data_IF_480481766255
#
_entry.id   IF_480481766255
#
_cell.length_a   1.000
_cell.length_b   1.000
_cell.length_c   1.000
_cell.angle_alpha   90.00
_cell.angle_beta   90.00
_cell.angle_gamma   90.00
#
_symmetry.space_group_name_H-M   'P 1'
#
loop_
_entity.id
_entity.type
_entity.pdbx_description
1 polymer ?
#
# COMPACT_ATOMS: atom_id res chain seq x y z
N UNK A 1 7.54 15.90 21.64
CA UNK A 1 8.57 14.81 21.15
C UNK A 1 8.78 14.50 19.72
N UNK A 2 9.59 15.35 19.33
CA UNK A 2 10.00 15.30 17.79
C UNK A 2 11.46 15.91 17.32
N UNK A 3 12.40 16.64 18.44
CA UNK A 3 13.50 17.02 18.68
C UNK A 3 14.50 15.80 18.50
N UNK A 4 14.45 15.04 18.93
CA UNK A 4 15.72 14.06 19.42
C UNK A 4 15.55 13.16 18.35
N UNK A 5 14.84 12.90 17.73
CA UNK A 5 14.90 11.50 16.54
C UNK A 5 15.23 12.21 15.54
N UNK A 6 15.08 13.38 14.92
CA UNK A 6 15.31 14.78 13.92
C UNK A 6 17.07 14.63 14.22
N UNK A 7 17.47 14.52 15.89
CA UNK A 7 19.07 14.89 15.83
C UNK A 7 19.84 13.53 15.87
N UNK A 8 19.18 12.73 16.08
CA UNK A 8 20.13 11.04 16.05
C UNK A 8 20.01 10.79 14.65
N UNK A 9 18.90 10.98 13.71
CA UNK A 9 19.59 10.78 12.20
C UNK A 9 20.23 11.41 11.48
N UNK A 10 20.59 13.20 11.78
CA UNK A 10 21.39 13.82 11.51
C UNK A 10 23.06 13.62 12.24
N UNK A 11 22.90 12.77 13.16
CA UNK A 11 24.35 12.25 13.71
C UNK A 11 24.79 11.12 12.68
N UNK A 12 23.74 9.77 12.43
CA UNK A 12 24.22 8.58 12.02
C UNK A 12 24.36 9.27 10.41
N UNK A 13 23.84 10.07 9.52
CA UNK A 13 24.05 10.28 8.20
C UNK A 13 25.84 11.00 7.86
N UNK A 14 26.22 11.50 9.52
CA UNK A 14 27.35 12.13 9.63
C UNK A 14 28.68 11.47 9.80
N UNK A 15 27.87 10.14 10.30
CA UNK A 15 29.40 9.32 11.00
C UNK A 15 29.18 8.37 9.76
N UNK A 16 28.64 7.83 8.58
CA UNK A 16 28.69 6.75 7.70
C UNK A 16 28.51 5.54 8.47
N UNK A 17 27.48 5.63 9.77
CA UNK A 17 27.50 4.24 10.40
C UNK A 17 26.24 3.71 9.93
N UNK A 18 25.37 4.04 8.70
CA UNK A 18 24.12 4.33 8.32
C UNK A 18 23.54 2.70 7.96
N UNK A 19 24.58 2.33 7.27
CA UNK A 19 24.13 0.92 7.25
C UNK A 19 24.12 -0.51 8.17
N UNK A 20 24.95 -0.01 9.32
CA UNK A 20 24.48 -1.27 10.54
C UNK A 20 23.34 -1.53 10.94
N UNK A 21 22.59 0.03 11.27
CA UNK A 21 21.78 0.60 11.91
C UNK A 21 20.51 0.81 10.92
N UNK A 22 20.69 0.54 9.67
CA UNK A 22 18.93 0.37 8.64
C UNK A 22 17.84 0.05 8.94
N UNK A 23 17.92 -1.43 9.30
CA UNK A 23 16.81 -2.16 9.81
C UNK A 23 16.37 -1.71 11.06
N UNK A 24 17.06 -1.26 12.25
CA UNK A 24 16.62 -0.74 13.06
C UNK A 24 15.82 0.92 13.19
N UNK A 25 15.95 1.68 12.39
CA UNK A 25 14.97 2.98 12.05
C UNK A 25 13.57 2.38 12.09
N UNK A 26 12.92 3.48 12.67
CA UNK A 26 11.20 3.52 12.41
C UNK A 26 11.18 3.75 10.92
N UNK A 27 9.88 3.17 10.42
CA UNK A 27 9.28 2.39 9.23
C UNK A 27 9.74 4.14 8.50
N UNK A 28 8.81 5.47 9.30
CA UNK A 28 9.01 6.59 8.50
C UNK A 28 10.31 7.34 8.15
N UNK A 29 11.43 6.82 8.68
CA UNK A 29 12.34 7.20 8.56
C UNK A 29 13.14 6.17 7.37
N UNK A 30 13.20 5.43 7.23
CA UNK A 30 13.57 4.24 6.14
C UNK A 30 13.05 4.99 5.01
N UNK A 31 11.48 4.89 4.82
CA UNK A 31 10.59 6.02 4.01
C UNK A 31 10.46 6.93 3.42
N UNK A 32 11.45 7.71 4.44
CA UNK A 32 11.68 9.14 3.83
C UNK A 32 12.86 9.28 3.38
N UNK A 33 13.89 8.13 3.76
CA UNK A 33 15.38 8.08 2.97
C UNK A 33 15.54 7.22 1.84
N UNK A 34 14.43 6.81 1.41
CA UNK A 34 13.84 5.95 -0.04
C UNK A 34 14.98 4.89 0.25
N UNK A 35 14.70 4.24 1.15
CA UNK A 35 15.94 3.04 1.58
C UNK A 35 14.92 1.53 1.53
N UNK A 36 13.60 1.71 0.93
CA UNK A 36 12.63 0.88 0.33
C UNK A 36 12.80 0.33 -0.58
N UNK A 37 13.35 -0.99 -1.44
CA UNK A 37 13.21 -1.33 -2.36
C UNK A 37 12.10 -1.64 -2.78
N UNK A 38 10.86 -0.91 -3.78
CA UNK A 38 9.35 -1.21 -3.72
C UNK A 38 8.79 -1.62 -4.39
N UNK A 39 8.37 -3.16 -4.89
CA UNK A 39 7.60 -3.32 -6.37
C UNK A 39 6.33 -2.34 -6.69
N UNK A 40 6.24 -1.49 -6.10
CA UNK A 40 5.69 0.01 -6.83
C UNK A 40 5.89 1.22 -6.25
N UNK A 41 6.76 1.76 -6.83
CA UNK A 41 7.66 2.95 -6.90
C UNK A 41 6.15 4.09 -6.55
N UNK A 42 5.15 3.95 -7.22
CA UNK A 42 4.32 5.15 -7.08
C UNK A 42 3.30 5.04 -6.34
N UNK A 43 2.79 3.76 -5.87
CA UNK A 43 2.11 3.18 -4.74
C UNK A 43 2.51 4.19 -3.81
N UNK A 44 4.22 3.74 -3.43
CA UNK A 44 4.82 3.66 -2.38
C UNK A 44 4.79 5.36 -2.04
N UNK A 45 5.10 6.22 -3.17
CA UNK A 45 5.57 7.35 -3.06
C UNK A 45 4.17 8.41 -2.81
N UNK A 46 2.79 7.62 -3.38
CA UNK A 46 2.17 8.38 -2.98
C UNK A 46 1.59 8.09 -1.69
N UNK A 47 1.93 6.69 -1.04
CA UNK A 47 1.84 6.83 0.62
C UNK A 47 2.37 7.53 1.39
N UNK A 48 3.90 7.63 1.07
CA UNK A 48 4.87 8.46 1.60
C UNK A 48 4.18 9.97 1.66
N UNK A 49 4.00 10.18 0.65
CA UNK A 49 3.73 11.68 0.49
C UNK A 49 2.56 12.37 0.94
N UNK A 50 1.42 10.83 0.99
CA UNK A 50 0.31 11.13 2.13
C UNK A 50 0.64 11.17 3.58
N UNK A 51 1.40 10.65 3.96
CA UNK A 51 1.44 10.12 5.32
C UNK A 51 2.65 11.82 5.41
N UNK A 52 3.66 12.43 4.62
CA UNK A 52 4.57 13.99 5.09
C UNK A 52 3.70 14.69 5.31
N UNK A 53 2.70 14.54 4.49
CA UNK A 53 1.27 15.87 4.25
C UNK A 53 0.54 15.97 5.71
N UNK A 54 0.75 14.61 6.84
CA UNK A 54 -0.21 14.71 7.58
C UNK A 54 -1.45 14.25 6.95
N UNK A 55 -2.06 13.87 6.28
CA UNK A 55 -2.94 12.96 5.57
C UNK A 55 -3.32 11.97 6.15
N UNK A 56 -2.28 10.84 6.31
CA UNK A 56 -2.65 10.08 7.28
C UNK A 56 -1.77 9.65 8.30
N UNK A 57 -2.48 9.01 9.30
CA UNK A 57 -1.09 8.79 10.71
C UNK A 57 -0.16 7.74 10.41
N UNK A 58 0.79 7.35 11.43
CA UNK A 58 1.57 6.10 11.30
C UNK A 58 0.76 5.17 11.59
N UNK A 59 -0.43 4.81 11.82
CA UNK A 59 -1.28 3.29 11.63
C UNK A 59 -1.44 2.67 10.45
N UNK A 60 -2.16 4.22 9.69
CA UNK A 60 -2.37 4.05 8.25
C UNK A 60 -1.06 3.53 7.50
N UNK A 61 -0.02 4.63 7.80
CA UNK A 61 0.99 4.49 6.64
C UNK A 61 1.12 3.13 6.99
N UNK A 62 1.39 2.21 7.75
CA UNK A 62 2.15 1.00 8.10
C UNK A 62 1.41 0.15 7.25
N UNK A 63 0.09 0.51 7.56
CA UNK A 63 -1.12 -0.51 6.65
C UNK A 63 -0.71 -0.57 5.49
N UNK A 64 -1.22 0.65 5.23
CA UNK A 64 -0.76 0.92 3.54
C UNK A 64 0.49 0.65 3.00
N UNK A 65 1.43 0.83 3.24
CA UNK A 65 3.02 0.27 2.88
C UNK A 65 3.23 -1.33 2.83
N UNK A 66 2.54 -1.76 4.45
CA UNK A 66 2.92 -3.43 4.29
C UNK A 66 1.60 -3.96 3.22
N UNK A 67 0.89 -3.42 2.28
CA UNK A 67 0.33 -3.63 1.48
C UNK A 67 0.78 -3.82 0.07
N UNK A 68 1.86 -2.33 0.09
CA UNK A 68 2.35 -2.02 -1.41
C UNK A 68 3.39 -2.40 -1.50
N UNK A 69 4.37 -3.60 -0.60
CA UNK A 69 5.20 -4.22 -0.40
C UNK A 69 4.67 -5.80 -0.65
N UNK A 70 3.49 -6.08 -0.80
CA UNK A 70 3.56 -7.47 -0.71
C UNK A 70 2.65 -7.13 -2.62
N UNK A 71 3.40 -7.98 -2.84
CA UNK A 71 3.85 -8.49 -4.84
C UNK A 71 2.57 -8.64 -4.78
N UNK A 72 1.56 -9.34 -4.52
CA UNK A 72 0.57 -10.29 -5.01
C UNK A 72 -0.36 -9.27 -5.04
N UNK A 73 -0.66 -7.99 -3.70
CA UNK A 73 -1.73 -7.50 -3.33
C UNK A 73 -1.40 -6.18 -4.15
N UNK A 74 -0.40 -5.48 -4.65
CA UNK A 74 0.20 -4.20 -5.56
C UNK A 74 -0.10 -5.07 -6.87
N UNK A 75 0.34 -5.64 -7.24
CA UNK A 75 -0.28 -6.65 -8.92
C UNK A 75 -2.08 -6.68 -8.57
N UNK A 76 -2.44 -7.50 -7.82
CA UNK A 76 -4.22 -7.07 -7.51
C UNK A 76 -4.62 -5.97 -7.75
N UNK A 77 -4.16 -4.87 -7.06
CA UNK A 77 -4.35 -3.77 -6.67
C UNK A 77 -4.26 -3.20 -8.58
N UNK A 78 -3.36 -3.02 -9.08
CA UNK A 78 -3.09 -2.80 -10.80
C UNK A 78 -4.08 -2.98 -11.67
N UNK A 79 -4.21 -4.40 -11.41
CA UNK A 79 -5.44 -5.20 -11.92
C UNK A 79 -6.97 -4.30 -12.28
N UNK A 80 -6.82 -4.09 -10.64
CA UNK A 80 -8.65 -4.01 -10.00
C UNK A 80 -8.84 -2.40 -10.98
N UNK A 81 -7.82 -1.04 -10.97
CA UNK A 81 -7.53 -0.26 -11.32
C UNK A 81 -8.17 -0.26 -12.68
N UNK A 82 -7.87 -1.23 -13.40
CA UNK A 82 -7.73 -1.35 -15.03
C UNK A 82 -9.29 -1.40 -14.67
N UNK A 83 -10.23 -1.69 -14.19
CA UNK A 83 -11.50 -1.43 -14.47
C UNK A 83 -12.27 -0.27 -14.22
N UNK A 84 -13.27 0.32 -15.30
CA UNK A 84 -13.75 1.61 -15.46
C UNK A 84 -14.66 1.24 -14.12
N UNK A 85 -14.15 2.70 -13.35
CA UNK A 85 -15.19 2.61 -12.16
C UNK A 85 -14.24 2.45 -10.96
N UNK A 86 -13.49 1.70 -10.97
CA UNK A 86 -12.22 1.31 -9.63
C UNK A 86 -11.01 2.27 -9.65
N UNK A 87 -10.88 2.87 -8.86
CA UNK A 87 -10.39 3.97 -8.52
C UNK A 87 -9.33 3.58 -7.42
N UNK A 88 -8.77 4.19 -6.82
CA UNK A 88 -6.91 4.05 -5.90
C UNK A 88 -7.97 3.70 -4.57
N UNK A 89 -9.19 4.33 -3.64
CA UNK A 89 -9.60 3.99 -2.93
C UNK A 89 -10.17 2.60 -3.13
N UNK A 90 -10.87 2.10 -4.16
CA UNK A 90 -11.62 1.22 -4.22
C UNK A 90 -10.77 -0.07 -4.30
N UNK A 91 -9.70 0.06 -5.17
CA UNK A 91 -8.50 -1.00 -5.20
C UNK A 91 -7.97 -1.17 -3.05
N UNK A 92 -7.87 -0.25 -2.79
CA UNK A 92 -7.13 -0.01 -1.38
C UNK A 92 -7.97 -0.77 -0.56
N UNK A 93 -9.79 -0.54 -0.22
CA UNK A 93 -10.27 -1.20 -0.04
C UNK A 93 -10.54 -2.52 -0.21
N UNK A 94 -10.42 -3.36 -1.15
CA UNK A 94 -10.62 -4.52 -1.77
C UNK A 94 -9.13 -5.32 -1.14
N UNK A 95 -7.99 -4.69 -0.68
CA UNK A 95 -7.15 -5.49 -0.09
C UNK A 95 -7.07 -5.70 1.03
N UNK A 96 -7.74 -4.40 2.13
CA UNK A 96 -8.16 -4.16 3.03
C UNK A 96 -9.28 -4.70 3.66
N UNK A 97 -10.06 -5.62 2.70
CA UNK A 97 -11.09 -6.48 3.40
C UNK A 97 -10.72 -8.01 2.96
N UNK A 98 -9.22 -8.20 2.47
CA UNK A 98 -8.72 -9.13 3.07
C UNK A 98 -8.13 -10.01 1.24
N UNK A 99 -8.47 -9.35 0.34
CA UNK A 99 -7.97 -10.03 -1.32
C UNK A 99 -7.02 -9.77 -1.55
N UNK A 100 -6.26 -10.04 -1.31
CA UNK A 100 -4.44 -10.38 -1.80
C UNK A 100 -4.25 -10.76 -2.25
N UNK A 101 -4.97 -11.45 -3.12
CA UNK A 101 -4.53 -12.22 -4.57
C UNK A 101 -5.72 -12.42 -5.90
N UNK A 102 -5.10 -11.99 -7.00
CA UNK A 102 -6.09 -12.48 -8.21
C UNK A 102 -6.84 -13.77 -7.77
N UNK A 103 -5.78 -14.53 -7.55
CA UNK A 103 -6.94 -16.26 -7.00
C UNK A 103 -7.75 -15.85 -5.86
N UNK A 104 -7.80 -15.14 -4.87
CA UNK A 104 -8.69 -14.85 -3.92
C UNK A 104 -10.04 -14.20 -4.18
N UNK A 105 -9.45 -13.46 -5.12
CA UNK A 105 -10.78 -12.79 -6.31
C UNK A 105 -11.80 -13.45 -6.99
N UNK A 106 -10.83 -14.27 -7.44
CA UNK A 106 -11.38 -15.50 -8.25
C UNK A 106 -12.17 -16.30 -7.71
N UNK A 107 -11.89 -16.56 -6.37
CA UNK A 107 -12.76 -17.99 -5.25
C UNK A 107 -13.81 -17.13 -4.66
N UNK A 108 -13.72 -15.48 -4.68
CA UNK A 108 -15.21 -15.19 -4.17
C UNK A 108 -16.25 -14.95 -5.72
N UNK A 109 -17.36 -14.87 -4.87
CA UNK A 109 -18.45 -14.42 -6.19
C UNK A 109 -18.74 -13.23 -6.01
N UNK A 110 -19.56 -12.71 -7.18
CA UNK A 110 -19.48 -11.41 -7.47
C UNK A 110 -20.43 -10.43 -6.02
N UNK A 111 -21.36 -11.38 -5.62
CA UNK A 111 -22.42 -11.10 -4.04
C UNK A 111 -21.45 -10.37 -3.32
N UNK A 112 -20.92 -11.28 -2.76
CA UNK A 112 -19.24 -11.23 -1.95
C UNK A 112 -18.38 -10.04 -2.33
N UNK A 113 -18.28 -9.72 -3.38
CA UNK A 113 -17.56 -8.89 -3.84
C UNK A 113 -18.04 -7.38 -3.45
N UNK A 114 -18.95 -7.36 -4.35
CA UNK A 114 -20.44 -5.98 -4.14
C UNK A 114 -20.02 -6.05 -2.46
N UNK A 115 -21.00 -6.48 -1.63
CA UNK A 115 -20.94 -6.87 -0.31
C UNK A 115 -19.41 -5.99 0.66
N UNK A 116 -18.41 -6.42 0.13
CA UNK A 116 -17.70 -6.83 0.93
C UNK A 116 -16.58 -5.58 0.58
N UNK A 117 -16.89 -4.60 -0.66
CA UNK A 117 -15.75 -4.12 -0.72
C UNK A 117 -16.46 -2.81 -1.65
N UNK A 118 -16.79 -1.62 -0.12
CA UNK A 118 -17.12 -0.40 -0.74
C UNK A 118 -17.12 -0.05 -1.94
N UNK A 119 -18.46 0.51 -3.04
CA UNK A 119 -18.51 1.25 -4.28
C UNK A 119 -17.80 0.18 -5.46
N UNK A 120 -17.81 -1.13 -4.90
CA UNK A 120 -17.25 -1.91 -6.39
C UNK A 120 -19.12 -2.60 -6.84
N UNK A 121 -20.14 -2.68 -6.30
CA UNK A 121 -21.00 -3.22 -6.65
C UNK A 121 -21.14 -4.32 -7.39
N UNK A 122 -22.32 -5.07 -7.79
CA UNK A 122 -22.69 -6.37 -8.59
C UNK A 122 -21.96 -6.00 -9.79
N UNK A 123 -22.01 -4.85 -10.88
CA UNK A 123 -21.59 -4.54 -11.89
C UNK A 123 -20.27 -4.59 -12.16
N UNK A 124 -19.83 -3.79 -11.64
CA UNK A 124 -18.07 -3.70 -11.26
C UNK A 124 -17.45 -5.03 -10.54
N UNK A 125 -18.02 -5.66 -9.52
CA UNK A 125 -17.49 -6.98 -9.53
C UNK A 125 -17.17 -8.09 -10.34
N UNK A 126 -18.59 -7.89 -11.07
CA UNK A 126 -18.58 -9.04 -12.31
C UNK A 126 -17.67 -8.71 -13.82
N UNK A 127 -17.06 -7.38 -13.77
CA UNK A 127 -15.96 -7.16 -14.74
C UNK A 127 -14.77 -7.19 -14.20
N UNK A 128 -14.77 -7.06 -12.72
CA UNK A 128 -13.28 -7.29 -12.30
C UNK A 128 -13.13 -8.82 -11.97
N UNK A 129 -14.08 -9.77 -11.46
CA UNK A 129 -13.90 -11.39 -11.92
C UNK A 129 -13.60 -11.13 -13.54
N UNK A 130 -14.02 -11.24 -14.21
CA UNK A 130 -13.55 -11.20 -15.66
C UNK A 130 -12.32 -10.77 -15.85
N UNK A 131 -11.83 -9.80 -15.75
CA UNK A 131 -10.70 -8.74 -15.67
C UNK A 131 -9.32 -9.34 -14.85
N UNK A 132 -9.67 -10.75 -13.59
CA UNK A 132 -8.87 -11.42 -13.10
C UNK A 132 -8.52 -12.72 -13.91
N UNK A 133 -9.71 -12.84 -14.47
CA UNK A 133 -9.60 -14.57 -15.49
C UNK A 133 -9.07 -14.51 -16.43
N UNK A 134 -8.70 -13.53 -17.38
CA UNK A 134 -8.01 -12.96 -18.87
C UNK A 134 -6.28 -13.24 -18.51
#
# INVERSE_FOLDING_TARGET
MNELLVASVVVFLALGVFEEYRDQLPTRVRVALGDLDLDDPRTVEEIREAYLRDHIGDREFERRLGVAIDEDAAQLRRVAESVSGIGPDTSWSLVAQGYRSERQVRDASVDQLADDVPNVGEQRAGQLLRTVDE
#
